data_IF_500389179133
#
_entry.id   IF_500389179133
#
_cell.length_a   1.000
_cell.length_b   1.000
_cell.length_c   1.000
_cell.angle_alpha   90.00
_cell.angle_beta   90.00
_cell.angle_gamma   90.00
#
_symmetry.space_group_name_H-M   'P 1'
#
loop_
_entity.id
_entity.type
_entity.pdbx_description
1 polymer ?
#
# COMPACT_ATOMS: atom_id res chain seq x y z
N UNK A 1 -17.57 -6.91 5.10
CA UNK A 1 -16.33 -6.51 4.68
C UNK A 1 -15.28 -6.14 5.97
N UNK A 2 -13.85 -6.40 6.46
CA UNK A 2 -13.15 -6.45 7.05
C UNK A 2 -13.19 -4.93 7.67
N UNK A 3 -13.51 -4.39 8.95
CA UNK A 3 -13.56 -2.86 9.65
C UNK A 3 -12.48 -2.45 8.84
N UNK A 4 -11.46 -3.10 9.34
CA UNK A 4 -9.78 -2.77 8.99
C UNK A 4 -9.53 -2.17 7.46
N UNK A 5 -9.72 -3.41 7.00
CA UNK A 5 -9.54 -2.91 5.35
C UNK A 5 -10.45 -1.39 4.53
N UNK A 6 -11.39 -1.36 5.24
CA UNK A 6 -12.19 -0.43 4.95
C UNK A 6 -11.90 0.97 5.48
N UNK A 7 -11.39 0.74 6.61
CA UNK A 7 -10.99 2.47 7.43
C UNK A 7 -9.52 2.31 6.62
N UNK A 8 -8.25 1.79 6.22
CA UNK A 8 -7.53 2.18 5.39
C UNK A 8 -7.81 2.78 3.93
N UNK A 9 -8.51 1.80 3.23
CA UNK A 9 -9.13 2.13 2.35
C UNK A 9 -9.37 4.02 2.09
N UNK A 10 -10.64 4.25 3.07
CA UNK A 10 -11.19 5.53 3.83
C UNK A 10 -9.99 6.83 4.24
N UNK A 11 -8.43 6.16 4.48
CA UNK A 11 -8.01 6.88 4.66
C UNK A 11 -6.88 7.52 3.91
N UNK A 12 -6.88 6.67 2.45
CA UNK A 12 -6.31 6.94 0.92
C UNK A 12 -4.75 6.95 1.16
N UNK A 13 -3.96 6.95 0.22
CA UNK A 13 -2.11 6.76 0.26
C UNK A 13 -1.81 7.89 0.85
N UNK A 14 -0.83 7.87 2.03
CA UNK A 14 -0.07 8.38 2.20
C UNK A 14 0.83 8.08 2.99
N UNK A 15 1.99 8.71 3.63
CA UNK A 15 3.64 7.99 3.69
C UNK A 15 3.82 6.68 4.45
N UNK A 16 2.72 6.15 5.05
CA UNK A 16 2.53 5.18 5.90
C UNK A 16 1.45 4.23 4.83
N UNK A 17 0.76 4.57 4.32
CA UNK A 17 -0.02 3.38 3.84
C UNK A 17 -0.03 3.72 2.31
N UNK A 18 0.84 2.94 0.99
CA UNK A 18 0.37 2.93 -0.49
C UNK A 18 -0.60 2.26 -1.04
N UNK A 19 -0.81 2.39 -1.65
CA UNK A 19 -1.95 1.68 -2.88
C UNK A 19 -1.26 0.91 -4.01
N UNK A 20 -1.02 -0.16 -3.96
CA UNK A 20 -0.98 -0.86 -5.48
C UNK A 20 -1.79 -1.75 -6.43
N UNK A 21 -2.50 -1.42 -7.61
CA UNK A 21 -3.94 -2.11 -8.04
C UNK A 21 -2.82 -3.43 -8.36
N UNK A 22 -1.63 -3.59 -8.80
CA UNK A 22 -1.08 -4.89 -9.49
C UNK A 22 0.26 -4.88 -9.03
N UNK A 23 0.89 -5.76 -8.80
CA UNK A 23 2.34 -6.27 -8.63
C UNK A 23 2.67 -7.30 -9.65
N UNK A 24 3.21 -5.83 -10.63
CA UNK A 24 3.88 -6.38 -12.04
C UNK A 24 5.13 -6.81 -12.22
N UNK A 25 6.01 -6.47 -11.18
CA UNK A 25 7.74 -6.86 -11.15
C UNK A 25 7.93 -6.77 -9.72
N UNK A 26 8.52 -8.19 -9.07
CA UNK A 26 8.86 -8.30 -7.91
C UNK A 26 9.87 -7.24 -7.13
N UNK A 27 11.14 -6.59 -8.13
CA UNK A 27 11.31 -5.21 -7.89
C UNK A 27 11.00 -3.95 -7.46
N UNK A 28 9.95 -3.78 -7.83
CA UNK A 28 8.89 -3.15 -7.11
C UNK A 28 8.45 -2.52 -5.64
N UNK A 29 7.71 -4.30 -5.61
CA UNK A 29 7.78 -4.44 -4.09
C UNK A 29 9.07 -4.39 -3.32
N UNK A 30 10.10 -5.12 -3.56
CA UNK A 30 11.36 -4.55 -2.98
C UNK A 30 11.65 -3.25 -2.65
N UNK A 31 11.64 -2.51 -3.36
CA UNK A 31 11.50 -0.94 -3.52
C UNK A 31 10.55 -0.70 -2.50
N UNK A 32 9.57 -0.78 -2.14
CA UNK A 32 8.27 -0.18 -1.62
C UNK A 32 8.50 -1.03 -0.14
N UNK A 33 9.20 -2.07 0.23
CA UNK A 33 8.84 -2.61 1.11
C UNK A 33 10.88 -1.74 2.14
N UNK A 34 11.56 -1.90 1.38
CA UNK A 34 12.79 -1.72 1.65
C UNK A 34 12.75 0.01 1.78
N UNK A 35 11.57 0.81 1.22
CA UNK A 35 11.35 2.19 1.90
C UNK A 35 10.73 2.39 2.78
N UNK A 36 9.81 1.29 2.98
CA UNK A 36 8.78 1.38 3.94
C UNK A 36 9.88 1.14 5.78
N UNK A 37 10.95 -0.23 5.36
CA UNK A 37 12.14 -0.99 6.09
C UNK A 37 12.83 0.37 6.89
N UNK A 38 13.28 1.53 5.76
CA UNK A 38 14.49 2.45 5.79
C UNK A 38 13.97 3.63 6.52
N UNK A 39 12.23 3.76 6.89
CA UNK A 39 11.26 5.16 7.11
C UNK A 39 10.45 4.71 8.60
N UNK A 40 9.41 5.43 8.54
CA UNK A 40 8.35 5.33 9.51
C UNK A 40 7.79 3.50 9.77
N UNK A 41 7.90 2.82 8.47
CA UNK A 41 7.11 1.92 8.51
C UNK A 41 5.90 1.89 7.27
N UNK A 42 5.18 1.37 7.47
CA UNK A 42 3.95 1.41 6.82
C UNK A 42 3.08 0.15 5.91
N UNK A 43 1.87 0.11 5.69
CA UNK A 43 1.00 -0.85 4.75
C UNK A 43 1.61 -0.36 3.70
N UNK A 44 1.38 -1.85 3.19
CA UNK A 44 1.59 -1.91 1.35
C UNK A 44 -0.16 -2.42 1.09
N UNK A 45 -1.62 -1.69 0.57
CA UNK A 45 -2.33 -2.43 0.47
C UNK A 45 -2.27 -2.90 -1.10
N UNK A 46 -2.24 -3.99 -1.66
CA UNK A 46 -2.33 -4.42 -2.89
C UNK A 46 -3.56 -4.88 -3.63
N UNK A 47 -3.76 -4.75 -4.90
CA UNK A 47 -5.45 -5.20 -5.08
C UNK A 47 -6.83 -4.09 -4.92
N UNK A 48 -6.27 -2.75 -4.65
CA UNK A 48 -7.24 -1.95 -4.95
C UNK A 48 -7.07 -1.14 -6.34
N UNK A 49 -8.36 -1.07 -6.74
CA UNK A 49 -8.28 -0.17 -7.89
C UNK A 49 -8.70 1.03 -7.59
N UNK A 50 -7.81 1.86 -7.68
CA UNK A 50 -8.19 3.41 -8.01
C UNK A 50 -8.86 3.73 -8.87
N UNK A 51 -10.49 3.93 -8.29
CA UNK A 51 -11.23 3.85 -9.25
C UNK A 51 -11.79 5.60 -8.50
N UNK A 52 -10.70 6.59 -9.77
CA UNK A 52 -11.00 7.51 -10.18
C UNK A 52 -12.37 7.61 -11.01
#
# INVERSE_FOLDING_TARGET
>A
MSKYIANLISQGEHQQLDFKHSISDSKKIARSLAAFANTDGGILLIGVKDNG
#
